data_IF_521623814975
#
_entry.id   IF_521623814975
#
_cell.length_a   1.000
_cell.length_b   1.000
_cell.length_c   1.000
_cell.angle_alpha   90.00
_cell.angle_beta   90.00
_cell.angle_gamma   90.00
#
_symmetry.space_group_name_H-M   'P 1'
#
loop_
_entity.id
_entity.type
_entity.pdbx_description
1 polymer ?
#
# COMPACT_ATOMS: atom_id res chain seq x y z
N UNK A 1 -10.30 18.35 0.15
CA UNK A 1 -9.53 17.38 -0.07
C UNK A 1 -8.20 17.98 0.69
N UNK A 2 -7.53 17.47 1.84
CA UNK A 2 -6.44 18.23 2.21
C UNK A 2 -5.30 18.12 1.02
N UNK A 3 -4.50 19.25 0.49
CA UNK A 3 -3.41 19.21 -0.41
C UNK A 3 -2.38 18.57 -0.10
N UNK A 4 -2.02 18.42 0.89
CA UNK A 4 -1.08 17.21 0.92
C UNK A 4 -1.10 15.81 0.55
N UNK A 5 -2.06 15.08 0.78
CA UNK A 5 -3.15 13.85 0.16
C UNK A 5 -2.34 13.83 -1.11
N UNK A 6 -2.34 14.55 -1.58
CA UNK A 6 -1.93 14.59 -3.42
C UNK A 6 -0.78 14.37 -3.65
N UNK A 7 0.59 14.36 -2.29
CA UNK A 7 1.89 14.15 -2.58
C UNK A 7 2.35 13.15 -2.15
N UNK A 8 3.57 12.95 -2.50
CA UNK A 8 4.01 11.83 -1.68
C UNK A 8 5.08 12.60 -0.47
N UNK A 9 5.65 11.48 0.61
CA UNK A 9 6.59 11.68 1.66
C UNK A 9 8.15 10.67 0.83
N UNK A 10 8.68 11.51 0.57
CA UNK A 10 10.15 11.20 0.64
C UNK A 10 10.84 11.59 1.64
N UNK A 11 11.43 10.48 2.06
CA UNK A 11 12.63 10.58 3.36
C UNK A 11 13.93 9.60 3.00
N UNK A 12 14.70 10.25 3.06
CA UNK A 12 16.53 9.47 2.83
C UNK A 12 17.02 10.00 3.90
N UNK A 13 16.92 8.49 4.53
CA UNK A 13 17.50 7.93 5.71
C UNK A 13 18.08 6.61 5.97
N UNK A 14 18.86 6.07 6.80
CA UNK A 14 19.20 4.92 6.65
C UNK A 14 19.79 4.10 5.67
N UNK A 15 20.84 4.99 4.70
CA UNK A 15 21.06 4.66 3.30
C UNK A 15 19.40 3.80 2.20
N UNK A 16 18.76 4.33 2.53
CA UNK A 16 17.36 3.99 1.49
C UNK A 16 16.64 5.21 1.44
N UNK A 17 15.78 5.09 0.31
CA UNK A 17 14.97 6.41 0.35
C UNK A 17 13.53 5.71 0.27
N UNK A 18 12.69 5.90 1.42
CA UNK A 18 11.39 5.32 1.76
C UNK A 18 10.44 6.43 1.27
N UNK A 19 9.45 6.21 0.25
CA UNK A 19 8.53 6.74 -0.80
C UNK A 19 6.87 6.36 0.09
N UNK A 20 6.32 7.13 1.07
CA UNK A 20 4.95 7.16 1.74
C UNK A 20 3.97 7.45 0.57
N UNK A 21 2.86 6.96 0.28
CA UNK A 21 1.26 7.25 0.24
C UNK A 21 0.49 7.18 1.11
N UNK A 22 -0.62 8.52 1.33
CA UNK A 22 -1.87 8.03 2.37
C UNK A 22 -3.02 8.68 1.68
N UNK A 23 -4.12 8.18 2.08
CA UNK A 23 -5.57 8.95 1.61
C UNK A 23 -5.75 9.12 3.15
N UNK A 24 -5.47 8.65 3.77
CA UNK A 24 -6.03 8.27 5.48
C UNK A 24 -6.38 7.24 5.86
N UNK A 25 -6.79 6.31 4.98
CA UNK A 25 -7.56 4.86 5.30
C UNK A 25 -6.53 3.77 4.80
N UNK A 26 -5.56 4.50 3.87
CA UNK A 26 -4.12 3.33 3.11
C UNK A 26 -3.07 3.75 3.53
N UNK A 27 -2.50 3.59 3.41
CA UNK A 27 -0.78 4.01 3.67
C UNK A 27 0.08 2.66 2.81
N UNK A 28 0.99 3.43 1.84
CA UNK A 28 1.64 2.93 0.93
C UNK A 28 3.22 2.99 1.46
N UNK A 29 3.62 2.22 1.61
CA UNK A 29 5.11 2.58 1.91
C UNK A 29 6.01 1.60 0.96
N UNK A 30 6.93 2.32 0.48
CA UNK A 30 7.91 1.55 -1.06
C UNK A 30 9.62 1.73 0.08
N UNK A 31 10.41 1.30 -0.21
CA UNK A 31 11.67 1.45 -0.18
C UNK A 31 12.62 0.80 -1.13
N UNK A 32 13.43 1.72 -1.77
CA UNK A 32 14.80 1.84 -2.80
C UNK A 32 16.20 1.74 -1.10
N UNK A 33 16.01 0.69 -1.78
CA UNK A 33 17.71 0.17 -1.28
C UNK A 33 18.95 0.93 -2.61
N UNK A 34 19.87 0.65 -2.56
CA UNK A 34 20.98 0.79 -3.38
C UNK A 34 21.33 1.83 -3.62
N UNK A 35 20.73 3.00 -2.94
CA UNK A 35 20.89 4.37 -3.57
C UNK A 35 21.91 5.11 -3.41
N UNK A 36 23.28 6.31 -3.73
CA UNK A 36 24.02 6.88 -3.70
C UNK A 36 23.14 8.01 -2.83
N UNK A 37 23.09 8.15 -1.57
CA UNK A 37 22.70 9.36 -0.66
C UNK A 37 24.05 10.64 -0.36
N UNK A 38 24.24 11.64 -0.70
CA UNK A 38 25.17 12.58 -0.42
C UNK A 38 24.51 13.47 0.54
N UNK A 39 23.14 14.03 0.77
CA UNK A 39 22.77 14.04 2.75
C UNK A 39 21.51 14.03 2.62
N UNK A 40 21.25 13.13 3.83
CA UNK A 40 19.40 12.89 4.50
C UNK A 40 18.30 13.94 4.35
N UNK A 41 17.55 13.75 3.93
CA UNK A 41 16.12 14.70 4.43
C UNK A 41 14.83 14.13 3.84
N UNK A 42 14.67 15.03 4.43
CA UNK A 42 12.36 14.77 3.61
C UNK A 42 11.76 15.42 3.15
N UNK A 43 10.66 15.48 2.27
CA UNK A 43 10.13 16.31 1.83
C UNK A 43 9.07 15.87 0.39
N UNK A 44 7.98 16.59 0.51
CA UNK A 44 6.73 16.12 0.08
C UNK A 44 7.12 16.60 -1.72
N UNK A 45 6.63 15.96 -2.55
CA UNK A 45 5.99 16.50 -3.46
C UNK A 45 4.63 15.91 -4.73
N UNK A 46 4.18 16.50 -5.24
CA UNK A 46 2.76 16.15 -5.83
C UNK A 46 3.15 14.33 -6.73
N UNK A 47 2.36 13.69 -5.93
CA UNK A 47 2.77 12.29 -6.84
C UNK A 47 2.54 12.01 -8.19
N UNK A 48 1.46 12.53 -8.87
CA UNK A 48 0.97 12.27 -10.29
C UNK A 48 2.19 13.47 -11.13
N UNK A 49 2.53 14.17 -10.94
CA UNK A 49 3.63 15.06 -11.13
C UNK A 49 5.14 14.05 -11.47
N UNK A 50 5.48 13.74 -10.66
CA UNK A 50 6.58 12.79 -9.99
C UNK A 50 6.87 11.72 -11.01
N UNK A 51 5.61 10.94 -10.49
CA UNK A 51 5.25 9.75 -11.47
C UNK A 51 5.18 10.29 -13.56
N UNK A 52 4.35 11.11 -13.60
CA UNK A 52 4.77 11.43 -15.23
C UNK A 52 6.14 12.05 -15.41
N UNK A 53 6.64 12.42 -14.63
CA UNK A 53 8.20 12.84 -14.82
C UNK A 53 8.84 11.12 -15.26
N UNK A 54 9.16 10.64 -13.69
CA UNK A 54 10.11 9.68 -14.00
C UNK A 54 9.21 8.54 -14.88
N UNK A 55 8.24 8.09 -15.21
CA UNK A 55 7.88 7.23 -16.34
C UNK A 55 8.61 7.37 -17.56
N UNK A 56 8.97 9.08 -17.95
CA UNK A 56 9.05 9.41 -19.45
C UNK A 56 10.74 9.08 -19.32
N UNK A 57 11.69 8.98 -18.31
CA UNK A 57 13.04 8.75 -18.41
C UNK A 57 13.39 7.41 -18.81
N UNK A 58 14.65 7.70 -19.31
CA UNK A 58 14.85 6.25 -19.87
C UNK A 58 15.62 5.43 -18.84
N UNK A 59 14.99 4.11 -19.52
CA UNK A 59 15.21 2.98 -18.80
C UNK A 59 16.43 2.86 -18.47
N UNK A 60 16.98 2.79 -16.69
CA UNK A 60 18.54 2.34 -16.83
C UNK A 60 19.03 3.69 -16.88
N UNK A 61 19.04 4.80 -16.58
CA UNK A 61 19.40 6.23 -16.45
C UNK A 61 19.62 6.36 -14.67
N UNK A 62 20.85 7.10 -14.49
CA UNK A 62 20.99 7.45 -13.08
C UNK A 62 19.40 8.72 -12.80
N UNK A 63 19.15 8.70 -11.48
CA UNK A 63 18.12 10.12 -11.05
C UNK A 63 18.67 10.29 -10.31
N UNK A 64 19.03 11.68 -9.97
CA UNK A 64 19.08 12.77 -8.87
C UNK A 64 17.92 13.70 -8.38
N UNK A 65 17.71 13.55 -6.69
CA UNK A 65 17.17 14.13 -6.13
C UNK A 65 17.61 14.84 -5.54
N UNK A 66 17.78 16.37 -5.52
CA UNK A 66 17.97 17.22 -4.69
C UNK A 66 17.12 18.46 -4.18
N UNK A 67 17.21 18.62 -3.08
CA UNK A 67 16.26 19.87 -2.23
C UNK A 67 16.82 21.01 -2.76
N UNK A 68 16.36 22.49 -3.08
CA UNK A 68 16.82 23.54 -3.34
C UNK A 68 16.47 24.38 -1.66
N UNK A 69 16.68 25.46 -1.06
CA UNK A 69 17.01 26.16 0.06
C UNK A 69 15.21 26.93 -0.83
N UNK A 70 14.71 27.13 -1.89
CA UNK A 70 13.38 27.14 -1.78
C UNK A 70 11.77 26.25 -1.78
N UNK A 71 12.28 25.14 -1.07
CA UNK A 71 11.76 23.97 -0.95
C UNK A 71 10.99 23.46 -2.41
N UNK A 72 11.68 23.46 -3.12
CA UNK A 72 11.71 22.58 -4.59
C UNK A 72 12.06 21.32 -4.46
N UNK A 73 12.00 20.72 -5.34
CA UNK A 73 12.44 19.33 -5.56
C UNK A 73 12.91 18.94 -7.18
N UNK A 74 14.14 19.18 -7.18
CA UNK A 74 14.92 18.73 -7.90
C UNK A 74 14.86 17.46 -8.93
N UNK A 75 14.55 17.35 -9.95
CA UNK A 75 14.23 15.72 -10.23
C UNK A 75 14.96 16.02 -11.47
N UNK A 76 16.07 15.01 -11.85
CA UNK A 76 17.36 15.61 -13.17
C UNK A 76 17.79 13.45 -14.03
N UNK A 77 17.80 14.03 -14.44
CA UNK A 77 18.05 12.91 -15.11
C UNK A 77 18.73 12.54 -16.89
N UNK A 78 19.90 12.22 -17.25
CA UNK A 78 20.58 13.17 -18.42
C UNK A 78 20.39 14.71 -18.85
N UNK A 79 19.65 15.34 -19.38
CA UNK A 79 19.76 16.08 -19.89
C UNK A 79 18.39 16.95 -19.48
N UNK A 80 17.58 16.28 -18.44
CA UNK A 80 16.28 16.84 -18.61
C UNK A 80 16.17 17.04 -16.66
N UNK A 81 15.95 18.42 -16.50
CA UNK A 81 15.61 19.64 -15.11
C UNK A 81 14.18 19.54 -14.77
N UNK A 82 14.13 19.06 -13.98
CA UNK A 82 12.39 19.40 -13.44
C UNK A 82 12.43 19.90 -12.32
N UNK A 83 11.55 21.17 -11.32
CA UNK A 83 11.47 22.01 -10.05
C UNK A 83 10.21 21.48 -10.03
N UNK A 84 10.06 20.30 -8.98
CA UNK A 84 9.20 20.66 -8.08
C UNK A 84 8.81 20.96 -6.90
N UNK A 85 7.34 21.79 -6.85
CA UNK A 85 7.04 21.92 -5.18
C UNK A 85 6.26 21.60 -4.16
N UNK A 86 7.60 22.02 -3.16
CA UNK A 86 7.15 20.72 -1.99
C UNK A 86 6.26 21.04 -0.89
N UNK A 87 5.79 20.50 -0.01
CA UNK A 87 5.33 21.01 0.99
C UNK A 87 5.87 20.32 1.98
N UNK A 88 5.92 21.09 3.04
CA UNK A 88 6.91 20.72 4.25
C UNK A 88 6.65 18.92 4.54
N UNK A 89 7.27 17.81 5.27
CA UNK A 89 7.30 16.70 5.50
C UNK A 89 6.65 16.93 7.06
N UNK A 90 6.53 17.89 7.48
CA UNK A 90 6.13 17.47 8.75
C UNK A 90 4.07 18.20 8.33
N UNK A 91 4.01 18.89 7.73
CA UNK A 91 2.48 18.31 7.13
C UNK A 91 1.80 17.05 7.27
N UNK A 92 3.00 15.99 5.95
CA UNK A 92 2.33 14.83 5.63
C UNK A 92 2.03 14.15 7.36
N UNK A 93 0.81 13.78 6.95
CA UNK A 93 -0.45 12.53 8.22
C UNK A 93 0.87 11.09 8.00
N UNK A 94 2.06 11.37 9.20
CA UNK A 94 2.26 10.14 9.64
C UNK A 94 1.78 9.44 10.99
N UNK A 95 1.04 8.34 10.74
CA UNK A 95 0.26 7.26 11.82
C UNK A 95 1.43 6.66 12.56
N UNK A 96 1.91 6.55 13.88
CA UNK A 96 2.71 5.66 14.22
C UNK A 96 2.72 4.29 14.17
N UNK A 97 4.01 4.19 13.48
CA UNK A 97 3.81 2.17 12.97
C UNK A 97 4.13 1.19 14.30
N UNK A 98 2.91 1.17 15.07
CA UNK A 98 2.46 0.29 16.00
C UNK A 98 1.96 -0.85 15.35
N UNK A 99 2.74 -1.65 14.06
CA UNK A 99 2.10 -2.82 13.67
C UNK A 99 2.07 -3.48 14.68
N UNK A 100 0.60 -4.48 15.15
CA UNK A 100 0.89 -5.67 15.55
C UNK A 100 1.95 -7.03 14.94
N UNK A 101 2.45 -7.60 16.19
CA UNK A 101 3.44 -8.21 15.86
C UNK A 101 3.52 -9.54 15.09
N UNK A 102 1.91 -9.92 15.21
CA UNK A 102 1.33 -11.33 14.64
C UNK A 102 1.51 -11.32 13.26
N UNK A 103 2.59 -11.43 12.76
CA UNK A 103 3.20 -11.95 11.08
C UNK A 103 2.57 -13.24 10.78
N UNK A 104 1.93 -13.86 9.80
CA UNK A 104 1.90 -14.48 8.75
C UNK A 104 2.12 -14.72 7.48
N UNK A 105 2.76 -15.60 6.92
CA UNK A 105 2.66 -15.79 5.38
C UNK A 105 1.54 -16.71 4.63
N UNK A 106 1.12 -15.87 3.81
CA UNK A 106 0.39 -16.76 2.40
C UNK A 106 0.53 -16.11 1.06
N UNK A 107 0.75 -17.35 0.36
CA UNK A 107 0.79 -17.30 -1.27
C UNK A 107 0.20 -15.64 -1.69
N UNK A 108 0.71 -15.56 -2.71
CA UNK A 108 -0.59 -14.02 -3.15
C UNK A 108 -1.51 -14.32 -4.29
N UNK A 109 -1.14 -15.61 -4.76
CA UNK A 109 -2.34 -15.97 -5.66
C UNK A 109 -3.20 -16.88 -4.73
N UNK A 110 -3.40 -17.37 -3.45
CA UNK A 110 -4.16 -18.05 -2.96
C UNK A 110 -4.50 -16.80 -2.00
N UNK A 111 -4.09 -15.54 -1.85
CA UNK A 111 -4.79 -14.26 -0.98
C UNK A 111 -5.55 -13.69 -2.06
N UNK A 112 -5.25 -13.49 -3.70
CA UNK A 112 -5.59 -13.18 -4.52
C UNK A 112 -7.44 -13.82 -4.83
N UNK A 113 -6.92 -15.28 -4.78
CA UNK A 113 -8.51 -15.76 -5.07
C UNK A 113 -9.36 -16.15 -3.61
N UNK A 114 -9.03 -15.63 -2.76
CA UNK A 114 -9.75 -15.52 -1.62
C UNK A 114 -10.53 -14.15 -1.94
N UNK A 115 -9.65 -13.04 -2.47
CA UNK A 115 -10.59 -11.86 -2.04
C UNK A 115 -11.41 -11.55 -3.63
N UNK A 116 -10.73 -12.23 -4.44
CA UNK A 116 -11.59 -12.35 -6.23
C UNK A 116 -12.94 -13.01 -5.70
N UNK A 117 -12.71 -14.17 -5.25
CA UNK A 117 -14.04 -14.74 -4.70
C UNK A 117 -15.27 -13.99 -3.73
N UNK A 118 -14.78 -13.38 -3.06
CA UNK A 118 -15.85 -12.59 -2.19
C UNK A 118 -15.80 -10.85 -2.33
N UNK A 119 -14.89 -10.34 -2.75
CA UNK A 119 -15.45 -8.92 -3.43
C UNK A 119 -16.51 -8.62 -4.23
N UNK A 120 -17.17 -8.85 -5.19
CA UNK A 120 -18.75 -8.98 -5.76
C UNK A 120 -19.73 -8.89 -4.73
N UNK A 121 -19.54 -9.86 -3.38
CA UNK A 121 -20.71 -9.38 -2.58
C UNK A 121 -20.75 -8.37 -1.10
N UNK A 122 -19.44 -7.53 -1.69
CA UNK A 122 -19.42 -6.44 -0.60
C UNK A 122 -20.16 -5.49 -1.07
N UNK A 123 -20.85 -4.57 0.23
CA UNK A 123 -21.84 -3.48 0.40
C UNK A 123 -21.57 -2.55 0.02
N UNK A 124 -21.87 -1.61 -0.98
CA UNK A 124 -22.04 -0.06 -1.45
C UNK A 124 -22.47 0.58 -0.52
N UNK A 125 -22.79 0.29 0.40
CA UNK A 125 -24.08 1.06 1.79
C UNK A 125 -22.76 1.59 2.70
N UNK A 126 -22.26 2.52 2.23
CA UNK A 126 -21.64 3.07 3.38
C UNK A 126 -21.74 3.37 4.79
N UNK A 127 -23.10 3.26 5.13
CA UNK A 127 -23.72 3.77 6.53
C UNK A 127 -22.93 2.32 7.14
N UNK A 128 -23.34 1.14 6.26
CA UNK A 128 -23.20 0.05 7.52
C UNK A 128 -21.34 -0.69 6.71
N UNK A 129 -20.86 -0.11 7.77
CA UNK A 129 -19.37 -0.01 7.92
C UNK A 129 -19.15 -1.50 8.16
N UNK A 130 -19.26 -2.24 8.77
CA UNK A 130 -19.39 -4.29 8.58
C UNK A 130 -19.91 -5.07 7.79
N UNK A 131 -20.44 -4.31 6.55
CA UNK A 131 -20.65 -4.83 5.30
C UNK A 131 -19.98 -4.80 4.12
N UNK A 132 -19.21 -3.28 4.10
CA UNK A 132 -18.51 -2.38 3.08
C UNK A 132 -17.14 -3.04 3.33
N UNK A 133 -16.48 -4.63 3.38
CA UNK A 133 -15.32 -5.42 3.74
C UNK A 133 -15.71 -6.35 3.26
N UNK A 134 -14.57 -6.71 3.46
CA UNK A 134 -14.18 -8.58 3.23
C UNK A 134 -13.96 -8.67 4.72
N UNK A 135 -14.84 -9.84 5.49
CA UNK A 135 -14.31 -10.17 6.54
C UNK A 135 -12.99 -11.45 6.44
N UNK A 136 -12.05 -11.21 7.16
CA UNK A 136 -10.88 -12.03 7.09
C UNK A 136 -10.55 -13.04 8.28
N UNK A 137 -11.05 -14.03 8.72
CA UNK A 137 -10.73 -14.82 9.90
C UNK A 137 -10.16 -16.24 9.34
N UNK A 138 -9.88 -16.94 11.08
CA UNK A 138 -9.86 -18.56 10.77
C UNK A 138 -10.89 -19.21 11.08
N UNK A 139 -10.53 -20.04 10.22
CA UNK A 139 -11.94 -21.22 10.72
C UNK A 139 -11.42 -22.70 10.53
N UNK A 140 -11.95 -23.54 11.47
CA UNK A 140 -11.15 -24.93 11.73
C UNK A 140 -12.41 -25.66 11.63
N UNK A 141 -12.13 -26.85 11.04
CA UNK A 141 -12.72 -27.94 10.53
C UNK A 141 -11.84 -29.73 10.72
N UNK A 142 -12.28 -29.95 11.34
CA UNK A 142 -11.34 -31.27 12.28
C UNK A 142 -10.17 -30.75 12.59
N UNK A 143 -9.15 -31.41 12.11
CA UNK A 143 -7.97 -31.23 12.26
C UNK A 143 -7.19 -30.49 11.25
N UNK A 144 -7.98 -29.40 10.12
CA UNK A 144 -7.47 -28.64 8.94
C UNK A 144 -7.80 -26.61 9.67
N UNK A 145 -7.15 -26.58 9.29
CA UNK A 145 -7.08 -25.01 9.76
C UNK A 145 -7.21 -24.30 8.13
N UNK A 146 -8.29 -22.76 8.44
CA UNK A 146 -8.45 -22.46 6.73
C UNK A 146 -8.34 -20.93 7.16
N UNK A 147 -7.58 -19.93 6.32
CA UNK A 147 -8.06 -18.85 6.31
C UNK A 147 -9.24 -18.54 5.47
N UNK A 148 -9.76 -17.93 5.85
CA UNK A 148 -11.63 -17.57 5.62
C UNK A 148 -11.82 -16.43 5.15
N UNK A 149 -12.47 -15.60 4.04
CA UNK A 149 -12.59 -14.79 3.40
C UNK A 149 -14.44 -14.79 3.10
N UNK A 150 -15.21 -13.85 3.83
CA UNK A 150 -16.51 -13.67 3.80
C UNK A 150 -17.26 -12.45 2.95
N UNK A 151 -18.13 -12.27 2.92
CA UNK A 151 -18.78 -10.70 2.52
C UNK A 151 -20.13 -11.52 2.08
N UNK A 152 -20.84 -10.13 2.42
CA UNK A 152 -22.50 -10.01 2.21
C UNK A 152 -22.46 -8.31 1.76
N UNK A 153 -23.78 -8.42 1.19
CA UNK A 153 -24.14 -7.02 1.00
C UNK A 153 -26.17 -6.92 1.64
N UNK A 154 -26.06 -8.28 2.72
CA UNK A 154 -27.26 -8.28 2.77
C UNK A 154 -28.46 -9.19 1.76
N UNK A 155 -28.48 -9.16 0.70
CA UNK A 155 -29.04 -10.00 -0.13
C UNK A 155 -28.25 -11.31 -0.86
N UNK A 156 -26.77 -11.46 -0.75
CA UNK A 156 -25.78 -12.43 -1.48
C UNK A 156 -24.92 -12.48 -0.42
N UNK A 157 -24.11 -13.60 -0.11
CA UNK A 157 -23.27 -13.70 0.39
C UNK A 157 -22.18 -14.55 -0.28
N UNK A 158 -20.92 -14.31 -0.05
CA UNK A 158 -19.62 -15.43 -0.50
C UNK A 158 -18.52 -15.40 0.34
N UNK A 159 -18.77 -16.84 0.48
CA UNK A 159 -17.33 -17.46 1.82
C UNK A 159 -15.90 -17.98 0.98
N UNK A 160 -14.82 -17.59 0.86
CA UNK A 160 -13.70 -18.49 0.32
C UNK A 160 -13.07 -19.04 1.81
N UNK A 161 -12.62 -20.15 1.49
CA UNK A 161 -11.51 -20.97 2.50
C UNK A 161 -10.19 -20.87 1.10
N UNK A 162 -9.04 -20.68 2.33
CA UNK A 162 -7.92 -21.52 1.91
C UNK A 162 -7.38 -22.04 3.15
N UNK A 163 -6.79 -23.46 2.65
CA UNK A 163 -6.06 -23.97 3.95
C UNK A 163 -4.58 -23.78 4.48
N UNK A 164 -4.39 -23.56 5.76
CA UNK A 164 -3.45 -23.21 6.03
C UNK A 164 -2.77 -24.23 6.52
N UNK A 165 -1.14 -24.26 6.81
CA UNK A 165 -0.44 -25.54 6.95
C UNK A 165 -0.12 -25.74 8.74
N UNK A 166 -0.62 -24.29 9.05
CA UNK A 166 -0.43 -24.60 10.58
C UNK A 166 -1.74 -23.33 10.82
N UNK A 167 -1.70 -23.70 12.11
CA UNK A 167 -2.73 -22.42 13.02
C UNK A 167 -1.85 -21.41 12.89
N UNK A 168 -2.53 -19.82 12.54
CA UNK A 168 -2.08 -18.34 12.93
C UNK A 168 -3.05 -17.34 14.03
N UNK A 169 -2.07 -16.79 14.61
CA UNK A 169 -2.71 -15.91 15.66
C UNK A 169 -3.28 -14.83 14.89
N UNK A 170 -3.74 -14.26 14.81
CA UNK A 170 -4.56 -12.71 14.34
C UNK A 170 -6.05 -12.71 14.78
N UNK A 171 -5.95 -11.67 14.77
CA UNK A 171 -7.47 -11.09 15.26
C UNK A 171 -8.40 -10.92 14.11
N UNK A 172 -9.39 -11.11 13.97
CA UNK A 172 -10.69 -10.99 13.02
C UNK A 172 -10.86 -9.99 12.39
N UNK A 173 -10.35 -9.50 10.84
CA UNK A 173 -10.59 -8.63 10.25
C UNK A 173 -11.33 -7.82 9.44
N UNK A 174 -12.05 -6.74 9.08
CA UNK A 174 -12.54 -6.50 7.92
C UNK A 174 -11.46 -5.79 7.14
N UNK A 175 -11.26 -6.25 5.90
CA UNK A 175 -11.03 -5.74 4.54
C UNK A 175 -11.29 -4.36 4.24
N UNK A 176 -11.71 -2.91 4.57
CA UNK A 176 -12.37 -2.30 3.60
C UNK A 176 -12.36 -2.94 2.53
N UNK A 177 -13.18 -2.31 1.39
CA UNK A 177 -13.22 -2.66 -0.33
C UNK A 177 -12.57 -1.83 -0.51
N UNK A 178 -12.21 -0.90 -0.62
CA UNK A 178 -11.11 -0.29 -1.24
C UNK A 178 -9.70 -0.55 -1.15
N UNK A 179 -9.14 -1.18 0.04
CA UNK A 179 -8.56 -1.64 0.48
C UNK A 179 -8.38 -3.10 -0.14
N UNK A 180 -9.60 -3.82 -0.74
CA UNK A 180 -9.63 -5.52 -1.48
C UNK A 180 -9.10 -4.74 -2.55
N UNK A 181 -9.45 -3.76 -3.80
CA UNK A 181 -9.52 -3.31 -4.66
C UNK A 181 -7.97 -3.31 -4.90
N UNK A 182 -7.43 -2.52 -3.92
CA UNK A 182 -5.96 -2.58 -4.18
C UNK A 182 -5.39 -3.47 -3.86
N UNK A 183 -5.24 -4.19 -3.24
CA UNK A 183 -4.38 -5.51 -2.67
C UNK A 183 -5.09 -6.21 -4.02
N UNK A 184 -5.79 -6.47 -4.90
CA UNK A 184 -6.58 -7.63 -5.62
C UNK A 184 -5.46 -6.96 -7.07
N UNK A 185 -5.50 -5.95 -7.40
CA UNK A 185 -4.98 -5.01 -8.82
C UNK A 185 -3.43 -5.10 -8.32
N UNK A 186 -2.27 -5.27 -7.05
CA UNK A 186 -1.04 -5.39 -6.43
C UNK A 186 -0.89 -6.87 -6.85
N UNK A 187 -1.73 -7.97 -6.54
CA UNK A 187 -1.27 -9.01 -6.16
C UNK A 187 -1.51 -9.73 -7.71
N UNK A 188 -2.24 -9.17 -8.69
CA UNK A 188 -2.39 -9.75 -10.06
C UNK A 188 -0.95 -10.00 -10.57
N UNK A 189 -0.37 -9.44 -10.90
CA UNK A 189 1.28 -9.44 -11.34
C UNK A 189 2.19 -10.09 -10.21
N UNK A 190 2.25 -10.04 -9.01
CA UNK A 190 3.06 -10.68 -8.14
C UNK A 190 2.69 -12.09 -7.96
N UNK A 191 4.09 -12.95 -8.36
CA UNK A 191 4.51 -14.59 -7.67
C UNK A 191 4.96 -14.48 -6.69
N UNK A 192 4.71 -13.68 -5.29
CA UNK A 192 5.48 -13.92 -3.72
C UNK A 192 5.20 -14.34 -2.78
N UNK A 193 5.26 -14.57 -1.48
CA UNK A 193 4.35 -14.33 -0.31
C UNK A 193 4.22 -12.74 0.20
N UNK A 194 2.84 -13.08 0.54
CA UNK A 194 2.26 -11.45 1.15
C UNK A 194 2.39 -12.21 2.67
N UNK A 195 3.18 -10.98 3.65
CA UNK A 195 3.37 -11.00 4.87
C UNK A 195 2.19 -10.38 5.68
#
# INVERSE_FOLDING_TARGET
TLPILSNVLLDVSDSKLTITATDLDLIFVHQINNIEIIEEGKTTTTSSIMYDIVRKFVSGKKINLSLSSDSKLQVESDKSVFNLNCINASEFPLTDENFNQNEFSIKSKQLLKLLNKCKFSVSNDETRHYLSGIFLHQTQNEDKVYLTAAATDSHRMSISKSRLDKKIEFDPIILPKKTVFQLCSLLEDYEGDVK
#
